data_IF_787294058680
#
_entry.id   IF_787294058680
#
_cell.length_a   1.000
_cell.length_b   1.000
_cell.length_c   1.000
_cell.angle_alpha   90.00
_cell.angle_beta   90.00
_cell.angle_gamma   90.00
#
_symmetry.space_group_name_H-M   'P 1'
#
loop_
_entity.id
_entity.type
_entity.pdbx_description
1 polymer ?
#
# COMPACT_ATOMS: atom_id res chain seq x y z
N UNK A 1 4.69 22.36 -30.84
CA UNK A 1 5.61 21.29 -30.19
C UNK A 1 5.25 21.91 -28.72
N UNK A 2 4.11 21.94 -28.07
CA UNK A 2 4.03 22.13 -26.77
C UNK A 2 3.27 21.45 -25.56
N UNK A 3 3.36 20.12 -26.31
CA UNK A 3 3.05 18.81 -24.89
C UNK A 3 3.78 18.34 -24.46
N UNK A 4 4.93 18.07 -24.36
CA UNK A 4 6.21 17.06 -23.47
C UNK A 4 6.26 17.82 -22.45
N UNK A 5 5.72 19.37 -21.43
CA UNK A 5 6.38 19.88 -20.54
C UNK A 5 5.32 19.35 -19.49
N UNK A 6 3.99 19.15 -19.72
CA UNK A 6 3.00 18.53 -18.87
C UNK A 6 3.05 17.05 -18.02
N UNK A 7 3.56 16.27 -19.14
CA UNK A 7 3.55 14.93 -18.60
C UNK A 7 5.10 14.44 -17.64
N UNK A 8 6.12 15.47 -17.40
CA UNK A 8 7.29 15.30 -16.79
C UNK A 8 6.52 15.90 -15.39
N UNK A 9 5.98 17.33 -14.75
CA UNK A 9 5.81 18.00 -13.97
C UNK A 9 4.98 16.57 -13.53
N UNK A 10 3.89 16.31 -14.11
CA UNK A 10 2.69 15.34 -13.49
C UNK A 10 3.32 13.55 -13.19
N UNK A 11 4.67 13.38 -13.58
CA UNK A 11 5.67 12.48 -13.07
C UNK A 11 6.28 12.59 -11.64
N UNK A 12 6.55 13.78 -11.17
CA UNK A 12 6.98 14.02 -10.09
C UNK A 12 6.12 14.23 -8.91
N UNK A 13 4.35 14.68 -9.37
CA UNK A 13 3.77 14.97 -7.83
C UNK A 13 3.00 14.00 -7.79
N UNK A 14 3.53 12.55 -8.28
CA UNK A 14 2.43 11.47 -7.94
C UNK A 14 2.94 11.68 -6.26
N UNK A 15 2.08 10.87 -5.48
CA UNK A 15 1.91 11.09 -4.00
C UNK A 15 2.89 9.86 -3.71
N UNK A 16 3.83 9.86 -2.63
CA UNK A 16 4.48 9.34 -2.14
C UNK A 16 3.76 7.50 -2.10
N UNK A 17 2.37 7.59 -1.39
CA UNK A 17 1.51 6.71 -1.13
C UNK A 17 1.03 6.10 -2.19
N UNK A 18 0.78 6.58 -3.29
CA UNK A 18 0.22 6.13 -4.67
C UNK A 18 0.89 5.54 -5.33
N UNK A 19 2.62 5.90 -5.41
CA UNK A 19 4.30 4.85 -5.94
C UNK A 19 3.77 3.63 -5.26
N UNK A 20 4.03 3.66 -3.78
CA UNK A 20 4.03 2.92 -3.10
C UNK A 20 2.74 1.74 -3.38
N UNK A 21 1.74 1.82 -3.20
CA UNK A 21 0.48 1.58 -3.74
C UNK A 21 0.39 0.69 -5.30
N UNK A 22 1.15 1.27 -6.06
CA UNK A 22 1.64 0.88 -7.47
C UNK A 22 2.63 -0.22 -7.40
N UNK A 23 3.53 -0.09 -6.59
CA UNK A 23 4.41 -1.27 -6.06
C UNK A 23 4.19 -2.13 -5.68
N UNK A 24 3.25 -2.36 -4.67
CA UNK A 24 2.04 -3.72 -4.38
C UNK A 24 0.97 -4.18 -5.40
N UNK A 25 1.54 -4.10 -6.34
CA UNK A 25 0.59 -4.04 -7.71
C UNK A 25 -1.08 -3.84 -7.35
N UNK A 26 -1.42 -2.64 -6.72
CA UNK A 26 -2.56 -2.07 -6.88
C UNK A 26 -2.72 -1.53 -7.98
N UNK A 27 -3.97 -1.90 -8.72
CA UNK A 27 -4.50 -1.10 -9.88
C UNK A 27 -4.76 0.31 -10.02
N UNK A 28 -4.84 0.80 -11.05
CA UNK A 28 -4.51 2.40 -11.08
C UNK A 28 -5.93 3.00 -11.17
N UNK A 29 -6.65 2.02 -11.06
CA UNK A 29 -8.74 2.18 -11.15
C UNK A 29 -8.47 2.43 -9.76
N UNK A 30 -8.04 1.77 -9.07
CA UNK A 30 -8.43 1.57 -7.19
C UNK A 30 -7.51 2.41 -6.72
N UNK A 31 -6.78 2.92 -6.89
CA UNK A 31 -5.86 3.81 -6.09
C UNK A 31 -6.88 4.88 -5.68
N UNK A 32 -7.61 5.21 -6.41
CA UNK A 32 -8.55 6.69 -5.92
C UNK A 32 -9.44 5.78 -5.11
N UNK A 33 -10.16 4.71 -5.24
CA UNK A 33 -10.78 4.35 -4.64
C UNK A 33 -10.38 3.68 -2.99
N UNK A 34 -8.84 2.97 -2.66
CA UNK A 34 -8.33 3.07 -1.85
C UNK A 34 -7.79 4.64 -0.74
N UNK A 35 -7.35 5.25 -1.50
CA UNK A 35 -7.34 6.89 -0.70
C UNK A 35 -8.73 7.61 -0.24
N UNK A 36 -9.69 7.33 -1.04
CA UNK A 36 -11.20 7.89 -0.60
C UNK A 36 -11.58 7.20 0.86
N UNK A 37 -11.49 5.52 0.60
CA UNK A 37 -11.62 4.66 1.98
C UNK A 37 -10.92 4.53 3.30
N UNK A 38 -9.25 4.89 2.41
CA UNK A 38 -8.55 4.70 3.81
C UNK A 38 -7.67 6.40 3.65
N UNK A 39 -8.32 7.34 4.12
CA UNK A 39 -7.40 8.67 3.79
C UNK A 39 -6.16 9.04 4.86
N UNK A 40 -6.43 8.39 6.00
CA UNK A 40 -5.31 8.37 6.88
C UNK A 40 -3.96 7.71 6.40
N UNK A 41 -4.31 6.75 5.24
CA UNK A 41 -2.65 5.98 4.59
C UNK A 41 -1.66 7.27 3.54
N UNK A 42 -2.26 8.44 3.58
CA UNK A 42 -1.61 9.62 3.16
C UNK A 42 -0.82 10.14 4.35
N UNK A 43 -0.92 10.18 5.71
CA UNK A 43 -0.32 10.47 6.94
C UNK A 43 0.77 9.24 7.36
N UNK A 44 0.49 8.02 7.09
CA UNK A 44 2.00 6.83 7.51
C UNK A 44 2.96 7.10 6.47
N UNK A 45 4.02 6.54 7.81
CA UNK A 45 5.65 6.46 6.94
C UNK A 45 4.99 5.33 6.24
N UNK A 46 5.32 5.54 4.86
CA UNK A 46 5.65 4.22 3.73
C UNK A 46 6.98 3.55 4.09
N UNK A 47 8.09 4.50 4.18
CA UNK A 47 9.40 3.84 4.72
C UNK A 47 9.53 3.94 6.17
N UNK A 48 9.69 2.27 7.05
CA UNK A 48 9.21 1.77 8.35
C UNK A 48 8.26 1.47 8.71
N UNK A 49 6.69 2.32 8.62
CA UNK A 49 5.47 1.12 9.08
C UNK A 49 4.81 0.20 7.78
N UNK A 50 4.66 1.03 6.48
CA UNK A 50 4.25 0.05 5.66
C UNK A 50 5.15 -0.67 4.93
N UNK A 51 6.25 -0.32 4.63
CA UNK A 51 7.75 -1.08 4.53
C UNK A 51 7.69 -2.54 4.95
N UNK A 52 7.95 -2.63 6.18
CA UNK A 52 8.13 -3.61 7.46
C UNK A 52 6.90 -4.24 7.49
N UNK A 53 5.61 -4.26 7.29
CA UNK A 53 4.67 -4.66 7.43
C UNK A 53 4.62 -5.60 6.11
N UNK A 54 4.72 -4.97 4.96
CA UNK A 54 4.64 -5.41 3.69
C UNK A 54 5.99 -6.72 3.57
N UNK A 55 7.05 -6.75 4.27
CA UNK A 55 8.10 -7.32 4.42
C UNK A 55 8.16 -8.10 5.12
N UNK A 56 7.30 -8.40 6.03
CA UNK A 56 6.81 -9.34 7.17
C UNK A 56 5.63 -10.30 6.70
N UNK A 57 4.70 -9.71 5.65
CA UNK A 57 4.05 -10.62 5.33
C UNK A 57 4.30 -11.56 4.31
N UNK A 58 5.43 -11.14 3.31
CA UNK A 58 6.14 -11.67 2.27
C UNK A 58 7.14 -13.06 3.24
N UNK A 59 7.99 -12.34 4.26
CA UNK A 59 8.62 -13.35 5.20
C UNK A 59 7.62 -14.43 5.43
N UNK A 60 6.45 -13.91 6.12
CA UNK A 60 6.00 -15.25 6.81
C UNK A 60 4.97 -16.10 5.59
N UNK A 61 5.45 -15.66 4.44
CA UNK A 61 4.71 -16.72 3.31
C UNK A 61 3.84 -16.10 2.54
N UNK A 62 3.27 -14.91 2.70
CA UNK A 62 2.30 -14.04 1.82
C UNK A 62 2.83 -14.04 0.35
N UNK A 63 2.60 -14.51 -0.93
CA UNK A 63 2.74 -13.80 -2.27
C UNK A 63 2.73 -12.50 -2.46
N UNK A 64 3.61 -11.39 -2.48
CA UNK A 64 3.84 -10.05 -3.09
C UNK A 64 2.34 -9.65 -3.92
N UNK A 65 1.96 -10.90 -4.96
CA UNK A 65 1.07 -10.68 -5.65
C UNK A 65 -0.28 -10.28 -5.02
N UNK A 66 0.07 -11.09 -4.22
CA UNK A 66 -1.65 -11.35 -3.06
C UNK A 66 -1.67 -9.73 -2.09
N UNK A 67 -0.84 -9.26 -1.77
CA UNK A 67 -0.94 -8.02 -1.57
C UNK A 67 -1.67 -6.84 -1.95
N UNK A 68 -1.55 -6.46 -3.18
CA UNK A 68 -2.52 -5.29 -4.18
C UNK A 68 -4.02 -5.89 -3.19
N UNK A 69 -4.58 -7.07 -4.00
CA UNK A 69 -5.72 -7.14 -3.75
C UNK A 69 -6.01 -7.07 -2.41
N UNK A 70 -5.70 -7.16 -1.64
CA UNK A 70 -5.74 -7.04 -0.12
C UNK A 70 -5.56 -5.69 0.17
N UNK A 71 -4.79 -5.09 -0.40
CA UNK A 71 -4.72 -3.74 0.06
C UNK A 71 -5.92 -2.80 -0.41
N UNK A 72 -6.30 -3.16 -1.87
CA UNK A 72 -7.58 -2.95 -2.46
C UNK A 72 -8.73 -3.01 -1.74
N UNK A 73 -8.56 -4.37 -1.42
CA UNK A 73 -9.83 -4.49 -0.28
C UNK A 73 -9.94 -3.89 1.41
N UNK A 74 -8.64 -3.88 2.00
CA UNK A 74 -8.52 -3.78 2.96
C UNK A 74 -7.29 -3.08 3.83
N UNK A 75 -6.90 -1.70 2.76
CA UNK A 75 -6.07 -0.93 3.02
C UNK A 75 -5.71 -0.92 4.73
N UNK A 76 -6.17 -0.46 5.38
CA UNK A 76 -5.93 -0.21 7.16
C UNK A 76 -4.83 -0.87 7.81
N UNK A 77 -4.74 -1.92 7.32
CA UNK A 77 -3.83 -2.65 7.81
C UNK A 77 -2.49 -2.37 7.51
N UNK A 78 -2.27 -1.40 6.58
CA UNK A 78 -0.83 -1.00 6.42
C UNK A 78 -0.38 -0.02 7.38
N UNK A 79 -1.29 0.78 8.02
CA UNK A 79 -1.02 1.51 9.49
C UNK A 79 -0.70 0.65 10.48
N UNK A 80 -0.67 -0.70 10.62
CA UNK A 80 -0.71 -1.83 11.88
C UNK A 80 0.30 -2.00 12.22
N UNK A 81 0.70 -1.97 13.17
CA UNK A 81 2.58 -2.99 14.01
C UNK A 81 2.18 -4.32 13.72
N UNK A 82 3.29 -4.70 13.24
CA UNK A 82 3.64 -6.08 12.95
C UNK A 82 2.97 -7.03 13.84
N UNK A 83 3.49 -6.54 15.53
CA UNK A 83 2.74 -7.60 16.61
C UNK A 83 1.57 -7.48 16.39
N UNK A 84 0.63 -6.51 15.78
CA UNK A 84 -0.89 -7.07 15.78
C UNK A 84 -1.24 -7.90 14.65
N UNK A 85 -0.42 -7.94 13.93
CA UNK A 85 -0.80 -8.45 12.60
C UNK A 85 -0.34 -10.20 13.32
N UNK A 86 0.56 -10.36 14.08
CA UNK A 86 1.21 -11.92 14.28
C UNK A 86 0.11 -12.52 15.36
N UNK A 87 -0.79 -11.39 15.99
CA UNK A 87 -1.66 -12.13 17.32
C UNK A 87 -2.50 -12.10 16.12
N UNK A 88 -3.29 -11.10 15.22
CA UNK A 88 -4.38 -11.49 14.39
C UNK A 88 -4.32 -12.87 13.84
N UNK A 89 -3.06 -13.60 13.28
CA UNK A 89 -2.57 -14.84 12.34
C UNK A 89 -2.38 -16.48 13.63
N UNK A 90 -2.07 -15.74 14.96
CA UNK A 90 -2.44 -16.46 15.78
C UNK A 90 -3.78 -17.04 16.28
N UNK A 91 -4.95 -16.42 16.41
CA UNK A 91 -6.22 -16.31 16.46
C UNK A 91 -6.65 -16.91 15.83
N UNK A 92 -6.20 -16.78 14.52
CA UNK A 92 -6.95 -17.54 13.23
C UNK A 92 -6.83 -19.10 12.86
N UNK A 93 -5.65 -19.50 13.64
CA UNK A 93 -4.89 -20.83 13.56
C UNK A 93 -5.43 -21.72 14.56
N UNK A 94 -5.80 -20.99 15.47
CA UNK A 94 -6.84 -21.81 16.99
C UNK A 94 -8.25 -22.19 16.39
#
# INVERSE_FOLDING_TARGET
MLVVLHASVVVELVPPVVRFLRGLDVEKQDIGYVLMKYPELSGFKIEGTMSTLVAYLVNIGFNARDIGPMVTQYAYFLGMRVSSWTRYISRRRR
#
